data_IF_900116491338
#
_entry.id   IF_900116491338
#
_cell.length_a   1.000
_cell.length_b   1.000
_cell.length_c   1.000
_cell.angle_alpha   90.00
_cell.angle_beta   90.00
_cell.angle_gamma   90.00
#
_symmetry.space_group_name_H-M   'P 1'
#
loop_
_entity.id
_entity.type
_entity.pdbx_description
1 polymer ?
#
# COMPACT_ATOMS: atom_id res chain seq x y z
N UNK A 1 15.93 4.10 30.02
CA UNK A 1 15.25 3.25 28.90
C UNK A 1 14.00 2.52 29.88
N UNK A 2 14.57 1.27 30.46
CA UNK A 2 13.90 0.69 31.57
C UNK A 2 12.20 1.75 32.27
N UNK A 3 12.73 2.96 32.52
CA UNK A 3 12.05 3.93 33.42
C UNK A 3 11.31 4.61 32.51
N UNK A 4 11.42 4.80 31.46
CA UNK A 4 10.35 5.26 30.04
C UNK A 4 9.49 3.83 29.67
N UNK A 5 9.99 2.90 29.29
CA UNK A 5 8.98 1.93 29.26
C UNK A 5 7.93 1.69 30.40
N UNK A 6 8.54 2.16 31.81
CA UNK A 6 7.46 1.65 32.86
C UNK A 6 6.25 3.15 33.13
N UNK A 7 6.91 4.02 32.34
CA UNK A 7 6.07 5.19 32.65
C UNK A 7 4.81 5.37 31.31
N UNK A 8 5.27 4.56 29.87
CA UNK A 8 4.76 4.51 28.73
C UNK A 8 3.51 3.23 29.24
N UNK A 9 4.06 1.97 29.53
CA UNK A 9 2.99 1.28 29.99
C UNK A 9 2.52 1.52 30.98
N UNK A 10 2.56 1.77 31.98
CA UNK A 10 1.75 2.62 33.36
C UNK A 10 0.42 3.89 32.56
N UNK A 11 0.68 4.74 31.65
CA UNK A 11 -0.21 5.51 31.13
C UNK A 11 -1.24 4.53 30.29
N UNK A 12 -0.64 3.79 29.28
CA UNK A 12 -0.97 2.90 28.33
C UNK A 12 -1.93 1.57 29.58
N UNK A 13 -1.78 1.43 30.22
CA UNK A 13 -2.44 0.62 31.41
C UNK A 13 -3.98 1.56 31.71
N UNK A 14 -3.82 2.51 32.38
CA UNK A 14 -4.68 3.77 32.59
C UNK A 14 -5.54 3.60 31.38
N UNK A 15 -5.06 3.93 29.97
CA UNK A 15 -5.49 4.19 29.11
C UNK A 15 -6.40 3.27 28.77
N UNK A 16 -6.31 1.69 28.93
CA UNK A 16 -6.56 0.52 28.86
C UNK A 16 -7.90 0.66 29.59
N UNK A 17 -8.21 0.68 30.88
CA UNK A 17 -8.96 0.85 32.32
C UNK A 17 -9.53 1.26 31.73
N UNK A 18 -9.70 3.00 30.86
CA UNK A 18 -10.58 3.86 30.81
C UNK A 18 -11.76 3.03 30.01
N UNK A 19 -11.52 2.29 29.23
CA UNK A 19 -12.51 1.78 28.27
C UNK A 19 -13.53 0.40 29.28
N UNK A 20 -13.28 0.07 30.82
CA UNK A 20 -14.10 -0.77 31.56
C UNK A 20 -14.69 0.64 32.09
N UNK A 21 -14.17 2.03 32.71
CA UNK A 21 -15.17 3.15 33.49
C UNK A 21 -14.64 4.68 32.94
N UNK A 22 -16.27 4.58 32.88
CA UNK A 22 -16.96 5.66 31.99
C UNK A 22 -16.04 7.34 33.13
N UNK A 23 -16.28 6.63 34.39
CA UNK A 23 -15.89 7.86 35.19
C UNK A 23 -14.38 8.23 35.36
N UNK A 24 -13.72 7.02 35.25
CA UNK A 24 -11.88 7.44 34.61
C UNK A 24 -11.50 7.91 33.41
N UNK A 25 -12.25 7.59 32.47
CA UNK A 25 -12.43 7.86 31.09
C UNK A 25 -12.52 9.95 30.89
N UNK A 26 -13.78 10.00 31.47
CA UNK A 26 -14.04 11.49 31.50
C UNK A 26 -12.98 12.38 32.63
N UNK A 27 -12.49 12.24 33.73
CA UNK A 27 -11.31 12.56 34.51
C UNK A 27 -9.89 12.50 33.72
N UNK A 28 -9.43 11.35 33.11
CA UNK A 28 -8.28 11.06 31.90
C UNK A 28 -8.07 11.81 30.96
N UNK A 29 -9.74 12.03 30.22
CA UNK A 29 -9.57 13.03 28.55
C UNK A 29 -9.70 14.73 29.57
N UNK A 30 -10.28 14.62 30.27
CA UNK A 30 -9.98 16.55 31.05
C UNK A 30 -8.51 17.09 30.98
N UNK A 31 -8.01 15.49 31.93
CA UNK A 31 -6.06 16.38 32.10
C UNK A 31 -5.21 15.87 31.08
N UNK A 32 -5.81 14.84 30.00
CA UNK A 32 -4.90 14.75 29.00
C UNK A 32 -4.79 15.92 27.88
N UNK A 33 -6.24 16.42 27.20
CA UNK A 33 -6.58 17.01 26.29
C UNK A 33 -5.87 18.56 25.95
N UNK A 34 -5.53 19.28 27.01
CA UNK A 34 -4.73 20.11 26.79
C UNK A 34 -3.05 19.48 27.09
N UNK A 35 -1.99 18.45 26.75
CA UNK A 35 -1.09 17.79 27.47
C UNK A 35 -0.52 17.05 25.98
N UNK A 36 -1.56 16.93 25.13
CA UNK A 36 -1.13 15.66 23.77
C UNK A 36 0.10 16.05 23.40
N UNK A 37 0.53 17.31 23.07
CA UNK A 37 1.86 18.00 22.72
C UNK A 37 2.80 17.99 23.50
N UNK A 38 2.70 18.16 24.40
CA UNK A 38 3.96 18.04 25.53
C UNK A 38 4.11 16.02 25.76
N UNK A 39 2.92 14.97 25.44
CA UNK A 39 3.42 13.70 25.89
C UNK A 39 3.63 13.56 24.32
N UNK A 40 3.64 13.64 23.18
CA UNK A 40 4.31 13.89 21.84
C UNK A 40 5.68 14.08 22.38
N UNK A 41 6.19 15.09 22.61
CA UNK A 41 7.09 15.21 22.75
C UNK A 41 7.95 14.93 23.75
N UNK A 42 7.40 14.61 24.95
CA UNK A 42 8.21 13.49 25.67
C UNK A 42 8.64 12.27 25.29
N UNK A 43 7.66 12.04 24.51
CA UNK A 43 7.74 10.11 24.08
C UNK A 43 9.15 10.40 22.93
N UNK A 44 9.56 11.48 22.34
CA UNK A 44 10.12 11.74 21.22
C UNK A 44 11.75 11.72 21.80
N UNK A 45 11.76 12.12 22.91
CA UNK A 45 12.70 12.82 23.65
C UNK A 45 13.30 11.21 24.31
N UNK A 46 12.48 10.14 24.77
CA UNK A 46 12.84 9.28 25.19
C UNK A 46 13.19 8.45 24.60
N UNK A 47 13.34 8.10 22.91
CA UNK A 47 13.09 7.98 21.60
C UNK A 47 14.75 7.72 21.29
N UNK A 48 15.02 9.23 21.46
CA UNK A 48 16.04 9.89 21.06
C UNK A 48 17.63 9.95 22.20
N UNK A 49 17.57 9.25 23.48
CA UNK A 49 18.71 8.97 24.36
C UNK A 49 19.52 7.70 23.58
N UNK A 50 20.23 8.45 22.26
CA UNK A 50 21.34 7.80 21.90
C UNK A 50 22.51 7.68 23.38
N UNK A 51 22.42 8.18 24.08
CA UNK A 51 22.97 8.51 25.71
C UNK A 51 22.40 7.31 26.43
N UNK A 52 21.67 6.66 26.36
CA UNK A 52 20.79 6.13 27.10
C UNK A 52 21.07 4.46 26.40
N UNK A 53 21.32 4.41 24.87
CA UNK A 53 21.64 2.71 24.66
C UNK A 53 23.32 2.87 24.66
N UNK A 54 23.90 3.76 25.46
CA UNK A 54 25.34 3.75 25.45
C UNK A 54 25.92 3.17 26.63
N UNK A 55 25.16 3.08 27.65
CA UNK A 55 25.52 3.40 29.24
C UNK A 55 24.45 1.92 29.98
N UNK A 56 24.04 1.56 29.31
CA UNK A 56 23.17 -0.03 29.59
C UNK A 56 23.81 -1.09 28.34
N UNK A 57 24.04 -2.05 29.25
CA UNK A 57 24.55 -3.15 28.34
C UNK A 57 23.84 -3.51 27.06
N UNK A 58 24.43 -4.27 25.85
CA UNK A 58 23.74 -4.05 24.32
C UNK A 58 22.17 -4.24 24.17
N UNK A 59 21.28 -3.14 24.00
CA UNK A 59 19.89 -3.87 23.95
C UNK A 59 19.71 -4.58 23.32
N UNK A 60 18.81 -5.67 23.09
CA UNK A 60 18.46 -6.64 22.22
C UNK A 60 17.53 -5.83 21.25
N UNK A 61 17.77 -6.50 19.88
CA UNK A 61 16.99 -5.67 19.25
C UNK A 61 15.52 -5.80 19.19
N UNK A 62 15.27 -6.80 19.86
CA UNK A 62 13.38 -7.13 20.65
C UNK A 62 13.17 -5.97 21.32
N UNK A 63 13.70 -6.32 22.29
CA UNK A 63 13.31 -4.78 23.43
C UNK A 63 13.79 -3.39 23.22
N UNK A 64 14.28 -2.68 21.38
CA UNK A 64 14.13 -1.76 20.99
C UNK A 64 12.83 -1.58 19.97
N UNK A 65 12.47 -2.99 19.56
CA UNK A 65 11.30 -3.32 18.49
C UNK A 65 10.38 -2.45 19.52
N UNK A 66 10.10 -3.34 20.88
CA UNK A 66 9.41 -3.56 21.84
C UNK A 66 8.98 -1.87 22.14
N UNK A 67 9.98 -1.53 22.16
CA UNK A 67 10.13 0.00 22.98
C UNK A 67 9.40 1.14 21.84
N UNK A 68 9.43 0.98 20.63
CA UNK A 68 8.84 1.52 19.66
C UNK A 68 7.55 1.31 19.06
N UNK A 69 7.02 0.17 19.49
CA UNK A 69 6.01 -0.25 19.74
C UNK A 69 4.96 0.02 20.44
N UNK A 70 5.33 0.03 21.82
CA UNK A 70 4.55 0.59 22.79
C UNK A 70 4.30 2.03 22.92
N UNK A 71 5.21 3.01 22.76
CA UNK A 71 4.76 4.27 21.84
C UNK A 71 3.66 4.03 20.82
N UNK A 72 4.09 3.92 19.82
CA UNK A 72 3.17 3.53 19.17
C UNK A 72 1.65 3.60 19.12
N UNK A 73 1.29 2.16 19.97
CA UNK A 73 0.28 2.00 20.88
C UNK A 73 -0.36 2.75 21.83
N UNK A 74 0.51 3.12 22.46
CA UNK A 74 0.18 4.70 23.19
C UNK A 74 -0.73 5.57 22.39
N UNK A 75 0.08 5.97 21.58
CA UNK A 75 -0.42 7.26 20.29
C UNK A 75 -1.93 6.71 19.81
N UNK A 76 -2.22 5.32 19.83
CA UNK A 76 -3.42 4.84 18.92
C UNK A 76 -4.19 4.71 20.21
N UNK A 77 -3.92 3.92 21.44
CA UNK A 77 -4.55 4.08 22.39
C UNK A 77 -5.14 5.68 23.45
N UNK A 78 -4.69 6.87 22.85
CA UNK A 78 -5.03 7.81 22.90
C UNK A 78 -6.15 8.57 22.11
N UNK A 79 -5.43 8.05 21.14
CA UNK A 79 -6.15 8.40 19.55
C UNK A 79 -7.98 7.95 19.51
N UNK A 80 -7.98 6.85 20.48
CA UNK A 80 -8.98 5.69 20.35
C UNK A 80 -10.15 6.18 21.74
N UNK A 81 -9.79 6.10 22.59
CA UNK A 81 -10.28 6.57 24.15
C UNK A 81 -11.54 7.65 24.00
N UNK A 82 -11.31 8.79 23.23
CA UNK A 82 -12.18 9.81 22.89
C UNK A 82 -11.57 10.72 21.77
N UNK A 83 -12.82 10.97 21.42
CA UNK A 83 -12.85 12.48 20.09
C UNK A 83 -12.04 13.52 20.32
N UNK A 84 -12.21 14.11 21.45
CA UNK A 84 -11.34 15.45 22.21
C UNK A 84 -9.83 15.16 22.06
N UNK A 85 -9.25 13.64 22.39
CA UNK A 85 -8.12 13.48 22.42
C UNK A 85 -7.74 13.20 21.07
N UNK A 86 -8.40 12.23 20.21
CA UNK A 86 -8.24 12.40 19.06
C UNK A 86 -7.84 13.67 17.87
N UNK A 87 -8.78 14.89 18.42
CA UNK A 87 -8.44 15.91 17.80
C UNK A 87 -7.41 16.92 18.16
N UNK A 88 -7.07 16.70 19.28
CA UNK A 88 -5.90 17.17 20.01
C UNK A 88 -4.82 16.45 19.87
N UNK A 89 -4.46 15.22 19.38
CA UNK A 89 -3.73 14.71 19.22
C UNK A 89 -2.85 14.62 17.40
N UNK A 90 -4.15 14.75 16.66
CA UNK A 90 -4.08 15.05 15.32
C UNK A 90 -3.45 16.60 15.06
N UNK A 91 -3.80 17.47 16.02
CA UNK A 91 -3.43 18.93 15.90
C UNK A 91 -2.21 19.30 16.38
N UNK A 92 -1.58 18.13 16.95
CA UNK A 92 -0.37 18.64 17.39
C UNK A 92 1.07 17.98 16.32
N UNK A 93 1.80 19.52 16.32
CA UNK A 93 3.23 19.40 15.99
C UNK A 93 3.83 18.12 16.11
N UNK A 94 4.59 18.01 17.24
CA UNK A 94 5.39 16.82 18.13
C UNK A 94 4.65 15.36 17.84
N UNK A 95 3.01 15.72 17.55
CA UNK A 95 3.14 14.02 16.78
C UNK A 95 3.33 13.97 15.92
N UNK A 96 3.95 14.42 14.69
CA UNK A 96 4.04 14.60 13.42
C UNK A 96 5.43 14.43 13.27
N UNK A 97 6.57 14.92 14.50
CA UNK A 97 8.18 14.91 14.56
C UNK A 97 8.17 13.26 15.00
N UNK A 98 7.24 12.69 16.40
CA UNK A 98 7.16 11.28 16.63
C UNK A 98 7.35 10.04 15.81
N UNK A 99 6.08 10.65 14.82
CA UNK A 99 5.74 9.81 13.89
C UNK A 99 6.45 9.13 13.00
N UNK A 100 7.40 10.68 12.55
CA UNK A 100 8.31 10.63 11.41
C UNK A 100 9.39 9.45 12.19
N UNK A 101 9.84 10.28 13.30
CA UNK A 101 10.87 9.23 13.91
C UNK A 101 10.41 8.09 13.69
N UNK A 102 8.94 7.62 14.28
CA UNK A 102 8.56 5.75 14.38
C UNK A 102 8.64 5.51 12.88
N UNK A 103 8.25 6.33 11.79
CA UNK A 103 7.95 5.86 10.91
C UNK A 103 9.62 5.30 9.99
N UNK A 104 10.65 6.01 10.56
CA UNK A 104 11.78 6.16 9.52
C UNK A 104 12.97 4.92 10.19
N UNK A 105 12.55 5.03 11.62
CA UNK A 105 13.60 3.68 12.47
C UNK A 105 14.10 2.83 12.23
N UNK A 106 15.54 2.76 12.09
CA UNK A 106 15.95 1.36 11.39
C UNK A 106 17.06 0.92 12.34
N UNK A 107 17.22 -0.44 12.39
CA UNK A 107 18.43 -0.88 13.14
C UNK A 107 19.25 -1.20 12.88
N UNK A 108 20.90 -1.23 13.30
CA UNK A 108 22.40 -1.84 13.00
C UNK A 108 22.47 -2.16 11.45
N UNK A 109 21.50 -2.81 11.06
CA UNK A 109 21.96 -3.45 9.41
C UNK A 109 20.74 -2.49 8.53
N UNK A 110 20.42 -1.41 9.49
CA UNK A 110 19.59 -0.38 8.45
C UNK A 110 18.65 -0.76 7.72
N UNK A 111 17.72 -2.05 8.55
CA UNK A 111 16.50 -2.67 7.91
C UNK A 111 15.56 -2.07 9.09
N UNK A 112 14.48 -1.68 8.34
CA UNK A 112 13.17 -0.84 9.01
C UNK A 112 12.95 -1.69 10.37
N UNK A 113 12.52 -0.53 11.34
CA UNK A 113 13.22 -1.72 12.81
C UNK A 113 11.35 -2.17 12.99
N UNK A 114 10.36 -1.65 12.62
CA UNK A 114 9.25 -2.12 12.44
C UNK A 114 8.37 -2.56 10.92
N UNK A 115 8.51 -3.88 10.97
CA UNK A 115 7.64 -4.46 9.67
C UNK A 115 6.99 -5.96 10.58
N UNK A 116 6.06 -5.91 11.05
CA UNK A 116 5.61 -6.82 11.41
C UNK A 116 4.92 -7.48 10.40
N UNK A 117 4.35 -8.96 10.99
CA UNK A 117 3.85 -10.00 9.83
C UNK A 117 2.45 -9.61 9.25
N UNK A 118 1.97 -8.60 9.97
CA UNK A 118 0.60 -7.78 9.49
C UNK A 118 1.05 -6.49 9.80
N UNK A 119 0.19 -5.91 9.08
CA UNK A 119 0.22 -4.22 9.03
C UNK A 119 -0.83 -3.88 9.70
N UNK A 120 -2.11 -4.59 10.22
CA UNK A 120 -2.96 -4.53 10.95
C UNK A 120 -2.85 -4.94 12.76
N UNK A 121 -1.41 -5.27 12.54
CA UNK A 121 -0.11 -5.62 14.24
C UNK A 121 0.94 -4.49 13.94
N UNK A 122 1.39 -3.60 12.83
CA UNK A 122 1.83 -2.73 12.95
C UNK A 122 1.38 -1.07 13.09
N UNK A 123 1.27 -0.85 14.45
CA UNK A 123 1.31 0.05 15.41
C UNK A 123 0.67 1.26 14.65
N UNK A 124 2.64 1.35 13.76
CA UNK A 124 2.86 3.25 13.47
C UNK A 124 1.97 3.19 11.86
N UNK A 125 1.71 1.98 11.34
CA UNK A 125 1.04 1.77 10.32
C UNK A 125 -0.68 2.51 10.66
N UNK A 126 -0.92 1.96 11.92
CA UNK A 126 -2.11 2.59 11.98
C UNK A 126 -2.45 3.78 12.31
N UNK A 127 -1.42 4.28 12.78
CA UNK A 127 -0.99 6.13 13.28
C UNK A 127 -1.04 6.95 11.94
N UNK A 128 -0.41 6.41 10.88
CA UNK A 128 -0.67 6.79 9.80
C UNK A 128 -1.79 6.43 8.71
N UNK A 129 -2.57 5.14 9.41
CA UNK A 129 -3.76 4.93 8.61
C UNK A 129 -4.97 6.02 9.41
N UNK A 130 -4.97 6.31 10.56
CA UNK A 130 -5.85 7.30 11.47
C UNK A 130 -5.80 8.64 11.07
N UNK A 131 -4.39 9.11 10.63
CA UNK A 131 -3.85 10.69 10.20
C UNK A 131 -4.53 10.52 9.05
N UNK A 132 -4.76 9.98 7.60
CA UNK A 132 -5.32 9.86 6.77
C UNK A 132 -6.76 9.55 6.33
N UNK A 133 -7.63 8.65 7.51
CA UNK A 133 -8.70 8.42 7.16
C UNK A 133 -10.19 9.29 7.25
N UNK A 134 -9.41 10.57 8.32
CA UNK A 134 -10.13 11.57 8.13
C UNK A 134 -9.63 13.18 7.63
N UNK A 135 -11.13 13.59 6.54
CA UNK A 135 -10.84 14.64 5.88
C UNK A 135 -9.88 15.82 6.39
N UNK A 136 -10.31 16.42 7.63
CA UNK A 136 -9.71 17.52 8.85
C UNK A 136 -8.14 16.80 9.19
N UNK A 137 -8.20 15.84 9.16
CA UNK A 137 -7.02 15.46 10.16
C UNK A 137 -5.90 15.02 9.01
N UNK A 138 -6.26 14.56 7.82
CA UNK A 138 -5.51 14.33 6.50
C UNK A 138 -4.99 16.04 6.33
N UNK A 139 -6.30 16.95 6.35
CA UNK A 139 -5.64 18.24 5.78
C UNK A 139 -4.37 19.08 6.63
N UNK A 140 -4.54 18.74 7.54
CA UNK A 140 -3.61 18.86 8.85
C UNK A 140 -2.28 18.57 8.90
N UNK A 141 -2.10 17.06 8.37
CA UNK A 141 -0.92 16.34 7.84
C UNK A 141 -0.65 16.95 6.81
N UNK A 142 -1.20 16.97 5.95
CA UNK A 142 -0.65 17.73 4.06
C UNK A 142 -0.07 19.09 4.42
N UNK A 143 -0.58 20.04 5.25
CA UNK A 143 -0.19 21.25 5.53
C UNK A 143 1.23 20.96 6.65
N UNK A 144 1.42 19.83 7.71
CA UNK A 144 2.60 20.48 8.23
C UNK A 144 3.74 19.39 7.31
N UNK A 145 3.83 18.57 6.47
CA UNK A 145 4.66 17.79 5.09
C UNK A 145 4.57 19.02 4.54
N UNK A 146 4.00 19.74 3.88
CA UNK A 146 4.07 21.18 3.30
C UNK A 146 5.12 22.06 3.75
N UNK A 147 4.71 22.21 5.00
CA UNK A 147 5.34 23.36 6.00
C UNK A 147 6.72 23.03 6.62
N UNK A 148 6.80 21.44 7.11
CA UNK A 148 8.29 20.74 7.23
C UNK A 148 8.90 20.26 6.08
N UNK A 149 10.25 20.78 6.41
CA UNK A 149 11.21 20.51 5.07
C UNK A 149 10.78 19.26 4.54
N UNK A 150 11.18 19.31 3.11
CA UNK A 150 11.09 18.56 1.98
C UNK A 150 11.90 16.89 2.67
N UNK A 151 12.62 16.86 3.57
CA UNK A 151 13.29 15.81 4.26
C UNK A 151 12.31 15.04 4.92
N UNK A 152 11.09 15.67 5.23
CA UNK A 152 9.62 14.48 5.92
C UNK A 152 8.56 13.29 5.42
N UNK A 153 8.44 14.83 3.99
CA UNK A 153 7.60 13.79 2.98
C UNK A 153 8.63 12.64 2.31
N UNK A 154 10.20 12.80 1.65
CA UNK A 154 10.68 12.23 1.39
C UNK A 154 11.15 10.56 2.04
N UNK A 155 10.59 11.19 3.92
CA UNK A 155 11.00 10.13 4.86
C UNK A 155 9.83 9.12 4.55
N UNK A 156 8.75 10.23 4.66
CA UNK A 156 7.71 9.14 4.31
C UNK A 156 7.22 8.33 3.52
N UNK A 157 7.33 8.88 1.80
CA UNK A 157 7.38 8.26 0.98
C UNK A 157 9.10 6.62 0.83
N UNK A 158 9.94 7.19 1.30
CA UNK A 158 10.51 6.28 1.24
C UNK A 158 10.49 4.89 2.35
N UNK A 159 10.01 5.57 3.11
CA UNK A 159 9.37 4.01 4.38
C UNK A 159 8.16 3.13 3.81
N UNK A 160 7.44 4.28 2.77
CA UNK A 160 6.68 2.83 2.08
C UNK A 160 7.01 2.42 1.15
N UNK A 161 7.76 2.96 0.27
CA UNK A 161 8.48 2.19 -0.46
C UNK A 161 9.42 0.90 -0.44
N UNK A 162 10.09 1.28 1.16
CA UNK A 162 10.68 0.21 1.72
C UNK A 162 10.14 -1.25 2.13
N UNK A 163 8.65 -0.83 2.80
CA UNK A 163 7.52 -1.93 3.52
C UNK A 163 7.41 -2.55 2.29
N UNK A 164 6.90 -1.75 0.72
CA UNK A 164 6.10 -2.45 -0.46
C UNK A 164 7.79 -3.32 -0.52
N UNK A 165 8.83 -2.55 -0.68
CA UNK A 165 9.79 -3.87 -1.51
C UNK A 165 10.02 -5.52 -0.26
N UNK A 166 9.59 -4.53 1.21
CA UNK A 166 10.08 -6.00 2.57
C UNK A 166 8.67 -7.22 2.59
N UNK A 167 7.07 -6.13 1.55
CA UNK A 167 6.33 -8.05 1.62
C UNK A 167 7.36 -8.69 0.80
N UNK A 168 7.38 -8.64 -0.18
CA UNK A 168 8.26 -9.62 -1.16
C UNK A 168 9.46 -10.30 -0.86
N UNK A 169 10.12 -9.30 -0.06
CA UNK A 169 11.38 -10.06 0.04
C UNK A 169 11.25 -11.09 1.41
N UNK A 170 10.28 -10.72 2.51
CA UNK A 170 9.91 -11.56 3.32
C UNK A 170 8.91 -12.77 3.11
N UNK A 171 9.39 -14.44 3.42
CA UNK A 171 8.77 -15.79 3.45
C UNK A 171 7.19 -15.43 4.53
N UNK A 172 6.22 -14.60 4.06
CA UNK A 172 5.37 -14.25 4.85
C UNK A 172 4.16 -15.09 4.23
N UNK A 173 3.31 -15.74 5.35
CA UNK A 173 2.19 -16.46 5.01
C UNK A 173 1.41 -15.15 3.91
N UNK A 174 0.94 -16.01 2.78
CA UNK A 174 0.18 -15.33 1.68
C UNK A 174 -1.02 -14.39 2.46
N UNK A 175 -1.71 -14.73 2.76
CA UNK A 175 -2.85 -14.03 3.65
C UNK A 175 -2.28 -12.53 4.02
N UNK A 176 -1.31 -12.82 4.92
CA UNK A 176 -1.13 -11.50 5.98
C UNK A 176 -0.34 -10.47 4.67
N UNK A 177 1.36 -11.50 3.80
CA UNK A 177 1.47 -10.67 2.68
C UNK A 177 0.53 -9.44 2.39
N UNK A 178 -0.56 -10.32 1.48
CA UNK A 178 -1.73 -9.71 0.82
C UNK A 178 -2.36 -8.47 1.80
N UNK A 179 -2.70 -8.54 3.02
CA UNK A 179 -3.24 -7.96 3.74
C UNK A 179 -2.19 -6.54 3.84
N UNK A 180 -1.17 -6.85 4.36
CA UNK A 180 -0.18 -5.44 4.42
C UNK A 180 0.21 -4.91 3.39
N UNK A 181 -0.25 -5.51 2.03
CA UNK A 181 -0.01 -5.18 0.94
C UNK A 181 -1.64 -4.41 0.45
N UNK A 182 -2.57 -4.68 0.82
CA UNK A 182 -3.58 -3.73 0.39
C UNK A 182 -3.71 -2.80 1.33
N UNK A 183 -3.22 -3.00 2.56
CA UNK A 183 -3.37 -1.44 3.43
C UNK A 183 -2.52 -0.10 3.08
N UNK A 184 -1.13 -0.78 2.19
CA UNK A 184 0.05 -0.14 1.73
C UNK A 184 -0.66 1.16 0.48
N UNK A 185 -1.28 0.15 -0.24
CA UNK A 185 -1.81 0.55 -1.44
C UNK A 185 -2.99 1.31 -1.52
N UNK A 186 -3.75 1.60 -0.24
CA UNK A 186 -4.92 2.46 0.59
C UNK A 186 -4.09 3.25 1.27
N UNK A 187 -2.88 3.55 1.61
CA UNK A 187 -2.57 4.13 2.52
C UNK A 187 -1.78 5.28 0.66
N UNK A 188 -1.39 4.67 0.33
CA UNK A 188 -0.87 5.39 -1.05
C UNK A 188 -1.51 6.27 -2.39
N UNK A 189 -2.53 5.42 -2.48
CA UNK A 189 -3.66 6.12 -3.01
C UNK A 189 -4.51 7.14 -2.37
N UNK A 190 -4.66 7.33 -0.85
CA UNK A 190 -5.03 8.67 -0.20
C UNK A 190 -3.75 9.51 -0.16
N UNK A 191 -2.53 9.00 -0.43
CA UNK A 191 -1.39 10.22 0.06
C UNK A 191 -1.16 10.87 -1.91
N UNK A 192 -1.00 9.65 -3.10
CA UNK A 192 -1.52 10.12 -4.29
C UNK A 192 -2.63 11.61 -4.44
N UNK A 193 -3.48 11.47 -3.81
CA UNK A 193 -4.95 12.89 -4.31
C UNK A 193 -3.89 14.18 -3.66
N UNK A 194 -2.66 13.92 -3.05
CA UNK A 194 -2.10 15.31 -2.76
C UNK A 194 -0.63 15.44 -3.89
N UNK A 195 -1.15 16.69 -4.58
CA UNK A 195 0.07 16.92 -5.84
C UNK A 195 1.32 16.68 -5.63
N UNK A 196 1.96 17.65 -3.70
CA UNK A 196 3.13 17.84 -3.46
C UNK A 196 3.80 15.93 -3.17
N UNK A 197 3.02 15.23 -2.41
CA UNK A 197 3.22 13.83 -2.23
C UNK A 197 3.40 13.28 -3.70
N UNK A 198 2.56 13.32 -4.54
CA UNK A 198 2.36 12.95 -5.82
C UNK A 198 3.59 12.77 -6.51
N UNK A 199 4.25 13.82 -6.91
CA UNK A 199 5.82 13.60 -7.95
C UNK A 199 6.97 13.06 -6.88
N UNK A 200 6.64 13.00 -5.38
CA UNK A 200 7.36 12.19 -4.83
C UNK A 200 7.64 10.75 -4.76
N UNK A 201 6.08 10.09 -4.64
CA UNK A 201 5.75 8.74 -4.61
C UNK A 201 6.26 7.97 -6.31
N UNK A 202 5.99 9.42 -6.92
CA UNK A 202 6.54 8.81 -8.64
C UNK A 202 7.48 8.78 -8.79
N UNK A 203 8.80 9.81 -8.31
CA UNK A 203 10.18 9.59 -8.21
C UNK A 203 10.62 8.42 -7.44
N UNK A 204 9.98 8.09 -6.00
CA UNK A 204 10.27 6.92 -5.74
C UNK A 204 10.03 5.31 -5.90
N UNK A 205 9.36 5.81 -7.25
CA UNK A 205 8.67 4.30 -8.21
C UNK A 205 7.62 3.62 -7.51
N UNK A 206 6.91 4.06 -6.49
CA UNK A 206 6.17 3.60 -5.98
C UNK A 206 4.87 2.54 -6.45
N UNK A 207 4.14 3.22 -7.57
CA UNK A 207 3.70 2.30 -7.96
C UNK A 207 3.91 1.21 -9.26
N UNK A 208 5.15 1.37 -10.10
CA UNK A 208 6.00 0.16 -10.08
C UNK A 208 6.20 -1.27 -9.41
N UNK A 209 6.53 -0.43 -7.88
CA UNK A 209 6.94 -0.97 -6.69
C UNK A 209 5.62 -2.50 -6.53
N UNK A 210 4.31 -1.70 -6.55
CA UNK A 210 3.20 -2.22 -6.31
C UNK A 210 2.59 -3.16 -7.01
N UNK A 211 2.85 -2.86 -8.42
CA UNK A 211 2.45 -3.96 -9.76
C UNK A 211 3.06 -4.83 -9.51
N UNK A 212 4.85 -4.71 -9.23
CA UNK A 212 5.68 -5.93 -8.91
C UNK A 212 5.03 -6.95 -8.04
N UNK A 213 4.97 -6.26 -7.13
CA UNK A 213 4.38 -7.25 -5.80
C UNK A 213 3.18 -7.73 -6.24
N UNK A 214 2.77 -7.57 -6.54
CA UNK A 214 1.01 -8.18 -6.73
C UNK A 214 1.00 -9.06 -7.47
N UNK A 215 2.36 -8.56 -9.17
CA UNK A 215 2.37 -9.99 -9.82
C UNK A 215 3.16 -11.27 -9.21
N UNK A 216 4.10 -10.56 -8.14
CA UNK A 216 4.28 -12.02 -7.55
C UNK A 216 3.49 -13.08 -6.34
N UNK A 217 3.02 -11.80 -5.98
CA UNK A 217 1.63 -11.95 -5.09
C UNK A 217 0.86 -13.13 -6.02
N UNK A 218 0.27 -13.09 -6.88
CA UNK A 218 -0.54 -13.24 -7.66
C UNK A 218 0.05 -14.74 -8.38
N UNK A 219 1.26 -15.01 -8.72
CA UNK A 219 1.78 -16.02 -8.79
C UNK A 219 2.21 -17.35 -7.80
N UNK A 220 2.38 -16.56 -6.58
CA UNK A 220 2.06 -17.56 -5.42
C UNK A 220 0.81 -17.85 -5.17
N UNK A 221 -0.23 -17.54 -5.38
CA UNK A 221 -1.66 -18.10 -5.55
C UNK A 221 -1.79 -19.44 -5.32
N UNK A 222 -2.51 -20.24 -4.66
CA UNK A 222 -2.14 -21.61 -5.11
C UNK A 222 -2.92 -21.95 -6.02
N UNK A 223 -2.51 -22.78 -6.90
CA UNK A 223 -3.40 -23.45 -8.01
C UNK A 223 -4.20 -24.29 -7.45
N UNK A 224 -4.36 -24.59 -6.66
CA UNK A 224 -5.78 -25.29 -6.18
C UNK A 224 -7.19 -24.45 -5.81
N UNK A 225 -7.88 -24.39 -6.49
CA UNK A 225 -9.51 -23.36 -6.88
C UNK A 225 -9.78 -23.38 -5.28
N UNK A 226 -9.05 -23.20 -3.94
CA UNK A 226 -9.75 -22.37 -2.97
C UNK A 226 -9.46 -21.64 -3.12
N UNK A 227 -10.49 -20.15 -3.02
CA UNK A 227 -10.66 -18.99 -3.96
C UNK A 227 -9.74 -18.14 -2.96
N UNK A 228 -8.99 -17.41 -3.39
CA UNK A 228 -7.99 -16.17 -3.59
C UNK A 228 -9.14 -15.62 -1.92
N UNK A 229 -8.61 -15.39 -0.43
CA UNK A 229 -9.61 -14.95 0.36
C UNK A 229 -9.92 -14.07 0.38
N UNK A 230 -9.82 -13.09 -0.31
CA UNK A 230 -10.49 -11.94 -1.18
C UNK A 230 -9.57 -11.49 -2.89
N UNK A 231 -10.23 -11.21 -3.51
CA UNK A 231 -9.72 -11.18 -4.87
C UNK A 231 -9.31 -10.21 -5.28
N UNK A 232 -7.88 -9.59 -5.52
CA UNK A 232 -7.05 -8.85 -5.56
C UNK A 232 -7.88 -7.16 -6.14
N UNK A 233 -8.63 -7.12 -6.94
CA UNK A 233 -9.81 -6.30 -6.74
C UNK A 233 -9.38 -4.64 -6.30
N UNK A 234 -9.30 -4.48 -5.41
CA UNK A 234 -8.95 -3.30 -4.30
C UNK A 234 -8.04 -3.10 -4.58
N UNK A 235 -6.26 -3.46 -4.37
CA UNK A 235 -5.61 -3.00 -4.88
C UNK A 235 -4.95 -2.59 -6.35
N UNK A 236 -5.54 -3.39 -7.27
CA UNK A 236 -5.55 -3.02 -8.42
C UNK A 236 -6.54 -1.61 -9.27
N UNK A 237 -7.50 -1.47 -8.56
CA UNK A 237 -8.54 -0.64 -8.87
C UNK A 237 -7.52 0.83 -7.96
N UNK A 238 -7.43 0.61 -7.06
CA UNK A 238 -6.49 1.35 -6.34
C UNK A 238 -4.78 2.03 -7.25
N UNK A 239 -4.36 1.02 -7.69
CA UNK A 239 -3.45 1.46 -8.39
C UNK A 239 -3.53 1.96 -10.29
N UNK A 240 -4.61 1.81 -10.33
CA UNK A 240 -5.15 2.30 -11.78
C UNK A 240 -5.93 3.78 -11.29
N UNK A 241 -6.33 3.70 -9.90
CA UNK A 241 -7.05 5.50 -9.42
C UNK A 241 -5.49 6.60 -9.51
N UNK A 242 -4.79 5.93 -9.13
CA UNK A 242 -3.79 6.43 -9.09
C UNK A 242 -3.12 7.13 -10.55
N UNK A 243 -3.23 6.62 -11.41
CA UNK A 243 -3.12 6.81 -13.27
C UNK A 243 -3.83 7.46 -13.63
N UNK A 244 -5.57 7.11 -13.48
CA UNK A 244 -6.29 8.08 -14.36
C UNK A 244 -6.33 9.40 -14.21
N UNK A 245 -5.63 10.00 -12.85
CA UNK A 245 -5.83 11.39 -12.50
C UNK A 245 -4.97 12.13 -14.13
N UNK A 246 -5.46 12.59 -15.17
CA UNK A 246 -4.92 13.22 -15.92
C UNK A 246 -3.48 14.32 -15.53
N UNK A 247 -2.41 13.81 -15.58
CA UNK A 247 -1.54 14.75 -15.18
C UNK A 247 -0.24 14.42 -16.32
N UNK A 248 1.04 14.86 -16.85
CA UNK A 248 1.79 15.45 -17.77
C UNK A 248 2.90 14.10 -17.19
N UNK A 249 2.93 13.50 -15.96
CA UNK A 249 3.70 12.18 -15.36
C UNK A 249 2.38 10.63 -15.66
N UNK A 250 1.21 11.06 -16.21
CA UNK A 250 0.37 10.06 -16.54
C UNK A 250 1.37 9.01 -17.84
N UNK A 251 1.75 9.32 -18.88
CA UNK A 251 2.44 8.64 -19.97
C UNK A 251 3.36 8.00 -19.76
N UNK A 252 4.34 8.53 -17.90
CA UNK A 252 5.58 7.76 -17.81
C UNK A 252 4.91 6.71 -16.52
N UNK A 253 4.25 6.93 -15.88
CA UNK A 253 3.42 5.86 -15.04
C UNK A 253 2.92 4.69 -15.70
N UNK A 254 2.14 5.08 -16.86
CA UNK A 254 1.89 4.31 -17.81
C UNK A 254 2.53 3.09 -18.10
N UNK A 255 3.83 3.50 -19.03
CA UNK A 255 4.87 3.35 -19.57
C UNK A 255 5.75 2.21 -18.46
N UNK A 256 5.80 3.15 -17.54
CA UNK A 256 6.61 2.00 -15.66
C UNK A 256 5.72 0.98 -15.69
N UNK A 257 4.33 1.21 -15.68
CA UNK A 257 3.32 0.18 -15.14
C UNK A 257 3.28 -1.25 -15.84
N UNK A 258 3.69 -0.94 -17.69
CA UNK A 258 3.21 -1.85 -18.50
C UNK A 258 4.76 -2.72 -18.56
N UNK A 259 5.62 -1.71 -18.36
CA UNK A 259 7.18 -2.77 -18.04
C UNK A 259 7.15 -3.53 -16.77
N UNK A 260 6.31 -3.50 -15.84
CA UNK A 260 6.33 -4.57 -14.69
C UNK A 260 4.83 -5.23 -14.89
N UNK A 261 4.49 -5.50 -16.22
CA UNK A 261 3.38 -6.44 -16.42
C UNK A 261 2.39 -6.42 -15.54
N UNK A 262 1.89 -5.09 -15.51
CA UNK A 262 0.80 -4.37 -14.75
C UNK A 262 -0.78 -4.78 -15.81
N UNK A 263 -0.56 -4.78 -16.87
CA UNK A 263 -1.65 -5.79 -17.73
C UNK A 263 -2.04 -7.52 -17.58
N UNK A 264 -0.94 -8.13 -17.21
CA UNK A 264 -0.79 -9.45 -16.90
C UNK A 264 -1.38 -9.74 -15.66
N UNK A 265 -1.27 -8.83 -14.50
CA UNK A 265 -2.37 -8.68 -13.30
C UNK A 265 -3.95 -8.17 -13.70
N UNK A 266 -3.87 -7.47 -14.54
CA UNK A 266 -5.46 -7.27 -14.56
C UNK A 266 -5.92 -8.34 -15.20
N UNK A 267 -5.62 -9.34 -16.27
CA UNK A 267 -5.64 -10.15 -16.79
C UNK A 267 -6.07 -11.44 -16.02
N UNK A 268 -5.39 -11.91 -15.05
CA UNK A 268 -4.98 -12.92 -14.10
C UNK A 268 -6.25 -12.42 -12.96
N UNK A 269 -6.52 -11.84 -12.77
CA UNK A 269 -7.31 -10.98 -11.84
C UNK A 269 -9.21 -10.81 -12.40
N UNK A 270 -9.49 -10.64 -13.27
CA UNK A 270 -10.56 -10.42 -14.26
C UNK A 270 -11.70 -11.38 -14.17
N UNK A 271 -11.07 -12.81 -14.11
CA UNK A 271 -11.72 -14.01 -14.46
C UNK A 271 -12.11 -14.21 -12.81
N UNK A 272 -11.50 -13.41 -11.37
CA UNK A 272 -11.82 -13.75 -10.13
C UNK A 272 -13.60 -13.21 -9.95
N UNK A 273 -14.19 -12.48 -10.57
CA UNK A 273 -15.48 -11.30 -10.47
C UNK A 273 -16.64 -11.93 -10.12
N UNK A 274 -17.12 -12.07 -8.76
CA UNK A 274 -18.11 -12.73 -7.74
C UNK A 274 -18.78 -12.08 -8.07
N UNK A 275 -19.45 -11.10 -8.79
CA UNK A 275 -21.08 -10.22 -9.39
C UNK A 275 -21.04 -9.50 -8.09
N UNK A 276 -20.34 -9.11 -7.26
CA UNK A 276 -20.19 -7.78 -6.12
C UNK A 276 -20.40 -6.52 -7.18
N UNK A 277 -21.35 -5.67 -6.93
CA UNK A 277 -21.47 -3.85 -7.59
C UNK A 277 -19.90 -3.65 -7.69
N UNK A 278 -19.48 -3.41 -6.42
CA UNK A 278 -18.29 -2.88 -6.52
C UNK A 278 -16.70 -3.24 -7.53
N UNK A 279 -16.84 -4.67 -7.34
CA UNK A 279 -16.15 -5.86 -7.70
C UNK A 279 -16.35 -5.84 -9.46
N UNK A 280 -17.78 -5.45 -9.92
CA UNK A 280 -18.26 -5.94 -11.49
C UNK A 280 -17.80 -3.95 -11.93
N UNK A 281 -17.91 -3.01 -11.11
CA UNK A 281 -17.70 -1.52 -11.49
C UNK A 281 -15.99 -1.41 -11.69
N UNK A 282 -14.96 -1.87 -10.93
CA UNK A 282 -14.05 -2.18 -10.99
C UNK A 282 -13.52 -2.51 -12.47
N UNK A 283 -14.18 -3.81 -12.58
CA UNK A 283 -13.92 -5.04 -13.75
C UNK A 283 -14.06 -4.71 -14.74
N UNK A 284 -15.14 -3.38 -15.38
CA UNK A 284 -15.53 -2.34 -16.37
C UNK A 284 -14.38 -2.03 -16.42
N UNK A 285 -14.30 -0.99 -15.56
CA UNK A 285 -12.90 0.47 -15.92
C UNK A 285 -11.54 -0.81 -16.44
N UNK A 286 -11.21 -1.68 -15.74
CA UNK A 286 -9.80 -2.50 -15.98
C UNK A 286 -10.33 -3.14 -17.51
N UNK A 287 -11.22 -3.65 -17.75
CA UNK A 287 -11.39 -4.37 -18.96
C UNK A 287 -11.64 -3.12 -20.12
N UNK A 288 -12.15 -1.79 -19.88
CA UNK A 288 -11.99 -1.07 -20.64
C UNK A 288 -10.41 -0.35 -20.59
N UNK A 289 -9.38 -0.32 -19.59
CA UNK A 289 -8.34 -0.38 -20.04
C UNK A 289 -7.28 -1.26 -20.95
N UNK A 290 -7.63 -2.52 -20.74
CA UNK A 290 -7.16 -3.89 -21.30
C UNK A 290 -7.42 -3.69 -23.11
N UNK A 291 -8.44 -3.05 -23.38
CA UNK A 291 -8.81 -3.23 -24.94
C UNK A 291 -8.27 -2.48 -25.10
N UNK A 292 -7.53 -0.82 -24.35
CA UNK A 292 -6.94 0.09 -24.87
C UNK A 292 -5.41 -0.28 -25.37
N UNK A 293 -5.10 -1.62 -24.90
CA UNK A 293 -3.83 -1.90 -24.57
C UNK A 293 -3.75 -3.46 -25.24
N UNK A 294 -4.56 -4.04 -25.80
CA UNK A 294 -5.02 -5.09 -26.27
C UNK A 294 -3.55 -5.34 -27.34
N UNK A 295 -2.63 -4.40 -28.03
CA UNK A 295 -0.81 -4.41 -28.35
C UNK A 295 -0.34 -4.81 -28.07
N UNK A 296 -0.39 -5.47 -26.55
CA UNK A 296 0.86 -5.81 -25.90
C UNK A 296 0.79 -7.31 -26.05
N UNK A 297 2.48 -7.21 -25.47
CA UNK A 297 2.18 -9.17 -25.60
C UNK A 297 1.88 -9.98 -24.70
N UNK A 298 2.02 -9.41 -23.27
CA UNK A 298 1.42 -9.74 -22.39
C UNK A 298 -0.32 -10.45 -22.27
N UNK A 299 -1.49 -9.24 -22.97
CA UNK A 299 -2.24 -9.16 -23.29
C UNK A 299 -2.38 -10.27 -24.17
N UNK A 300 -2.28 -9.79 -25.36
CA UNK A 300 -1.88 -11.31 -26.67
C UNK A 300 -1.97 -12.64 -26.29
N UNK A 301 -0.86 -12.92 -25.26
CA UNK A 301 -0.26 -13.97 -24.63
C UNK A 301 -1.77 -15.05 -23.58
N UNK A 302 -1.95 -14.13 -23.29
CA UNK A 302 -3.29 -14.44 -22.31
C UNK A 302 -4.44 -14.54 -23.19
N UNK A 303 -4.71 -14.52 -24.57
CA UNK A 303 -5.95 -14.39 -24.95
C UNK A 303 -6.60 -16.03 -24.88
N UNK A 304 -6.37 -17.00 -24.22
CA UNK A 304 -7.16 -18.25 -23.99
C UNK A 304 -7.64 -18.43 -22.82
N UNK A 305 -6.63 -17.27 -21.18
CA UNK A 305 -7.32 -16.91 -20.53
C UNK A 305 -8.40 -16.34 -20.40
N UNK A 306 -8.59 -15.32 -21.09
CA UNK A 306 -9.48 -14.41 -21.51
C UNK A 306 -10.43 -14.97 -21.56
N UNK A 307 -10.43 -15.58 -22.65
CA UNK A 307 -11.79 -16.31 -23.57
C UNK A 307 -12.38 -17.13 -22.45
N UNK A 308 -12.34 -17.35 -21.53
CA UNK A 308 -12.60 -17.81 -20.36
C UNK A 308 -13.60 -17.36 -19.04
N UNK A 309 -13.55 -15.84 -19.05
CA UNK A 309 -13.76 -15.09 -18.33
C UNK A 309 -15.39 -15.08 -18.66
N UNK A 310 -16.12 -15.49 -18.98
CA UNK A 310 -16.94 -15.68 -20.16
C UNK A 310 -18.45 -15.27 -18.91
N UNK A 311 -18.23 -15.97 -18.26
CA UNK A 311 -19.73 -16.33 -17.31
C UNK A 311 -19.84 -15.27 -15.97
N UNK A 312 -19.33 -14.13 -15.28
CA UNK A 312 -19.29 -13.67 -14.53
C UNK A 312 -19.50 -11.85 -15.38
N UNK A 313 -19.11 -11.51 -16.60
CA UNK A 313 -18.53 -10.67 -17.20
C UNK A 313 -20.15 -10.04 -17.97
N UNK A 314 -20.00 -11.36 -18.85
CA UNK A 314 -21.25 -11.09 -20.03
C UNK A 314 -22.40 -11.42 -19.08
N UNK A 315 -22.46 -12.15 -18.20
CA UNK A 315 -24.03 -11.90 -17.27
C UNK A 315 -24.51 -10.15 -16.96
N UNK A 316 -23.44 -9.30 -17.05
CA UNK A 316 -23.90 -7.49 -16.36
C UNK A 316 -24.38 -7.12 -18.00
N UNK A 317 -25.06 -6.50 -18.10
CA UNK A 317 -25.42 -5.96 -19.12
C UNK A 317 -24.62 -4.77 -19.29
N UNK A 318 -24.23 -3.77 -18.43
CA UNK A 318 -23.30 -2.65 -18.37
C UNK A 318 -21.76 -3.13 -19.22
N UNK A 319 -21.72 -4.54 -18.54
CA UNK A 319 -19.98 -4.85 -19.35
C UNK A 319 -20.49 -5.86 -20.03
N UNK A 320 -21.30 -6.24 -20.83
CA UNK A 320 -21.47 -6.98 -21.99
C UNK A 320 -20.29 -6.13 -23.46
N UNK A 321 -21.08 -5.09 -23.34
CA UNK A 321 -20.84 -4.27 -24.71
C UNK A 321 -19.01 -4.10 -24.28
N UNK A 322 -18.51 -3.15 -23.36
CA UNK A 322 -17.17 -3.47 -23.30
C UNK A 322 -16.49 -4.93 -23.38
N UNK A 323 -17.26 -6.16 -23.32
CA UNK A 323 -16.42 -7.21 -23.49
C UNK A 323 -16.47 -7.42 -24.52
N UNK A 324 -17.26 -7.08 -25.02
CA UNK A 324 -17.55 -7.34 -27.23
C UNK A 324 -16.90 -6.61 -27.90
N UNK A 325 -16.76 -5.27 -27.49
CA UNK A 325 -15.67 -4.73 -28.22
C UNK A 325 -14.53 -5.19 -27.65
N UNK A 326 -13.79 -4.81 -26.54
CA UNK A 326 -12.48 -5.56 -25.90
C UNK A 326 -12.21 -7.10 -26.70
N UNK A 327 -13.06 -8.26 -26.78
CA UNK A 327 -12.50 -9.04 -27.24
C UNK A 327 -12.46 -9.21 -29.18
N UNK A 328 -13.34 -8.18 -29.79
CA UNK A 328 -13.19 -8.33 -31.44
C UNK A 328 -11.79 -7.37 -31.35
N UNK A 329 -11.32 -6.62 -30.50
CA UNK A 329 -10.09 -5.90 -30.77
C UNK A 329 -9.08 -6.84 -30.29
N UNK A 330 -9.17 -7.54 -29.40
CA UNK A 330 -8.46 -8.44 -29.00
C UNK A 330 -8.01 -9.93 -30.57
N UNK A 331 -9.21 -10.38 -30.37
CA UNK A 331 -9.29 -11.08 -32.21
C UNK A 331 -8.32 -10.58 -33.11
N UNK A 332 -8.75 -9.11 -33.65
CA UNK A 332 -8.28 -8.81 -34.36
C UNK A 332 -6.43 -8.52 -34.24
N UNK A 333 -6.01 -8.26 -33.09
CA UNK A 333 -4.96 -7.73 -33.05
C UNK A 333 -4.02 -9.31 -32.49
N UNK A 334 -4.68 -10.25 -32.19
CA UNK A 334 -4.22 -11.66 -32.57
C UNK A 334 -3.92 -12.42 -33.70
N UNK A 335 -4.59 -12.05 -34.06
CA UNK A 335 -4.57 -12.31 -35.93
C UNK A 335 -3.52 -11.52 -36.71
N UNK A 336 -3.72 -10.42 -36.84
CA UNK A 336 -2.45 -9.24 -36.97
C UNK A 336 -1.01 -9.44 -36.26
N UNK A 337 -0.95 -9.82 -35.34
CA UNK A 337 0.06 -10.48 -34.53
C UNK A 337 0.63 -11.49 -34.82
N UNK A 338 -0.36 -13.14 -35.51
CA UNK A 338 0.20 -14.56 -35.59
C UNK A 338 0.33 -14.40 -37.50
N UNK A 339 -0.24 -13.42 -37.94
CA UNK A 339 0.05 -13.03 -39.85
C UNK A 339 1.07 -12.17 -39.92
N UNK A 340 1.36 -11.13 -39.44
CA UNK A 340 2.40 -9.94 -39.47
C UNK A 340 3.29 -9.90 -38.93
N UNK A 341 4.03 -11.14 -38.14
CA UNK A 341 4.74 -11.15 -37.16
C UNK A 341 6.03 -11.58 -38.16
N UNK A 342 6.49 -10.83 -39.45
CA UNK A 342 7.88 -10.66 -39.52
C UNK A 342 8.64 -9.72 -38.75
N UNK A 343 9.99 -10.65 -38.65
CA UNK A 343 10.69 -10.18 -37.06
C UNK A 343 11.21 -8.30 -37.28
N UNK A 344 11.26 -8.07 -38.38
CA UNK A 344 11.95 -6.52 -38.50
C UNK A 344 10.48 -4.94 -38.65
N UNK A 345 9.53 -5.89 -38.31
CA UNK A 345 8.20 -4.38 -38.72
C UNK A 345 7.97 -3.67 -37.11
N UNK A 346 7.95 -4.47 -36.24
CA UNK A 346 7.65 -3.87 -34.92
C UNK A 346 8.65 -2.98 -33.97
N UNK A 347 10.16 -3.22 -34.03
CA UNK A 347 11.12 -2.30 -33.50
C UNK A 347 10.66 -0.57 -33.58
N UNK A 348 9.17 0.00 -34.44
CA UNK A 348 9.06 0.78 -34.82
C UNK A 348 8.37 1.59 -33.78
N UNK A 349 7.47 0.77 -32.98
CA UNK A 349 6.61 0.93 -32.13
C UNK A 349 6.83 0.91 -30.57
N UNK A 350 7.85 -0.67 -30.25
CA UNK A 350 7.63 -1.00 -29.18
C UNK A 350 8.90 -0.45 -28.50
N UNK A 351 8.71 0.81 -27.49
CA UNK A 351 9.68 1.45 -26.61
C UNK A 351 10.08 0.02 -25.28
N UNK A 352 9.33 -0.77 -25.05
CA UNK A 352 9.50 -2.33 -24.54
C UNK A 352 10.26 -3.39 -24.70
N UNK A 353 11.70 -3.67 -24.78
CA UNK A 353 12.02 -4.51 -24.64
C UNK A 353 11.61 -5.51 -24.31
N UNK A 354 10.42 -6.38 -24.57
CA UNK A 354 10.72 -7.61 -23.66
C UNK A 354 11.46 -8.36 -23.44
N UNK A 355 12.04 -8.43 -22.58
CA UNK A 355 13.07 -9.40 -22.15
C UNK A 355 12.99 -10.94 -22.41
N UNK A 356 13.57 -11.60 -23.25
CA UNK A 356 13.45 -12.64 -23.66
C UNK A 356 13.21 -14.05 -23.07
N UNK A 357 12.97 -13.74 -21.50
CA UNK A 357 12.44 -14.97 -20.95
C UNK A 357 11.00 -15.29 -20.75
N UNK A 358 10.40 -14.35 -21.61
CA UNK A 358 9.00 -14.46 -21.05
C UNK A 358 8.24 -15.50 -22.27
N UNK A 359 9.41 -16.09 -23.27
CA UNK A 359 9.27 -17.15 -24.12
C UNK A 359 9.17 -18.98 -23.62
N UNK A 360 9.64 -18.71 -22.41
CA UNK A 360 10.25 -20.13 -21.53
C UNK A 360 8.52 -21.08 -21.02
N UNK A 361 7.73 -19.98 -21.53
CA UNK A 361 6.73 -21.22 -20.40
C UNK A 361 5.49 -21.86 -21.50
N UNK A 362 6.38 -21.77 -22.59
CA UNK A 362 5.41 -22.95 -23.43
C UNK A 362 6.29 -23.85 -23.61
N UNK A 363 6.64 -25.32 -21.93
CA UNK A 363 6.49 -26.47 -22.67
C UNK A 363 5.89 -27.04 -21.68
N UNK A 364 4.36 -26.96 -22.02
CA UNK A 364 3.30 -28.09 -21.21
C UNK A 364 3.30 -28.72 -22.47
N UNK A 365 3.98 -29.54 -22.59
CA UNK A 365 3.73 -30.56 -23.53
C UNK A 365 1.91 -31.32 -23.77
N UNK A 366 1.67 -31.96 -25.06
CA UNK A 366 0.35 -32.68 -25.22
C UNK A 366 0.85 -34.09 -25.17
#
# INVERSE_FOLDING_TARGET
MLKSFLCVNMLLTVLKACDRSPGLRKNIVSQLVNRVDGICSWMSVLLNTSTLKNMISPFSLEQERETYSWHAELILSIANIDYRLQQSLMSSPALFHLFSRLWTSRDVKNQLLWFPESLNDCPVVRILLKIIAVNGHKGAFYQHLSDSHQQLSQDLVDGIARRIRLISSKNLPFTRAYQAFDDLIFITQRLFANEFLRGTLLRARCLSLMSSNLKTMLSLSPSSGKSLPRPPFRPLAAIYECLRRTNAWSIKNWRDLVAEDFLASIVQILPLLDGNDDHMSTGRVLLRELRMYTLYPSVLASHPLLTGCQTPIIKDPKASDIWSSFKRSLDERVYVYKHMWNRDILEICDNLSVRKDFLSFTNIGY
#
